data_IF_921050420628
#
_entry.id   IF_921050420628
#
_cell.length_a   1.000
_cell.length_b   1.000
_cell.length_c   1.000
_cell.angle_alpha   90.00
_cell.angle_beta   90.00
_cell.angle_gamma   90.00
#
_symmetry.space_group_name_H-M   'P 1'
#
loop_
_entity.id
_entity.type
_entity.pdbx_description
1 polymer ?
#
# COMPACT_ATOMS: atom_id res chain seq x y z
N UNK A 1 -68.21 -15.05 -5.02
CA UNK A 1 -66.79 -14.63 -4.39
C UNK A 1 -66.10 -15.21 -5.09
N UNK A 2 -65.09 -14.89 -5.32
CA UNK A 2 -63.56 -15.21 -6.70
C UNK A 2 -63.24 -16.36 -7.18
N UNK A 3 -63.27 -16.22 -8.60
CA UNK A 3 -63.06 -17.34 -9.52
C UNK A 3 -61.22 -17.08 -9.04
N UNK A 4 -60.51 -18.60 -9.25
CA UNK A 4 -59.10 -18.70 -9.35
C UNK A 4 -58.04 -18.76 -10.74
N UNK A 5 -57.39 -17.54 -10.76
CA UNK A 5 -56.80 -17.73 -12.49
C UNK A 5 -55.55 -17.77 -11.74
N UNK A 6 -55.17 -19.25 -12.74
CA UNK A 6 -53.58 -19.90 -12.90
C UNK A 6 -52.81 -18.74 -13.55
N UNK A 7 -51.64 -18.85 -13.20
CA UNK A 7 -50.49 -17.72 -13.84
C UNK A 7 -49.57 -18.62 -14.58
N UNK A 8 -50.13 -18.71 -15.89
CA UNK A 8 -48.92 -19.50 -16.63
C UNK A 8 -47.47 -19.00 -16.24
N UNK A 9 -46.28 -19.99 -15.97
CA UNK A 9 -44.79 -19.36 -15.79
C UNK A 9 -44.46 -19.85 -16.93
N UNK A 10 -43.91 -18.57 -17.74
CA UNK A 10 -43.24 -18.45 -18.88
C UNK A 10 -41.80 -18.16 -18.89
N UNK A 11 -41.03 -19.41 -19.73
CA UNK A 11 -39.40 -19.15 -19.02
C UNK A 11 -38.17 -17.73 -19.32
N UNK A 12 -38.00 -17.99 -18.05
CA UNK A 12 -37.28 -16.82 -17.77
C UNK A 12 -35.81 -17.40 -18.21
N UNK A 13 -35.33 -17.68 -19.41
CA UNK A 13 -34.06 -18.12 -19.71
C UNK A 13 -32.91 -17.27 -18.50
N UNK A 14 -31.70 -17.99 -18.07
CA UNK A 14 -30.93 -17.40 -17.15
C UNK A 14 -30.31 -16.64 -17.83
N UNK A 15 -29.52 -15.21 -17.46
CA UNK A 15 -28.45 -14.85 -18.03
C UNK A 15 -26.74 -15.61 -17.85
N UNK A 16 -26.60 -15.49 -19.49
CA UNK A 16 -25.23 -16.31 -19.51
C UNK A 16 -23.96 -15.57 -18.93
N UNK A 17 -23.50 -16.65 -17.70
CA UNK A 17 -22.53 -16.14 -16.84
C UNK A 17 -20.95 -15.67 -17.21
N UNK A 18 -21.16 -16.23 -18.96
CA UNK A 18 -19.54 -15.71 -19.23
C UNK A 18 -19.30 -14.41 -19.64
N UNK A 19 -20.42 -13.42 -18.90
CA UNK A 19 -19.74 -12.11 -19.73
C UNK A 19 -19.47 -10.97 -18.66
N UNK A 20 -19.72 -11.81 -16.81
CA UNK A 20 -19.68 -11.57 -16.21
C UNK A 20 -18.14 -11.19 -15.30
N UNK A 21 -17.21 -12.38 -15.89
CA UNK A 21 -15.96 -12.64 -15.39
C UNK A 21 -14.90 -11.94 -15.72
N UNK A 22 -15.43 -10.94 -17.18
CA UNK A 22 -14.23 -9.99 -17.70
C UNK A 22 -14.55 -8.75 -17.62
N UNK A 23 -15.94 -8.11 -16.80
CA UNK A 23 -15.81 -6.73 -16.46
C UNK A 23 -15.02 -6.75 -14.89
N UNK A 24 -15.66 -7.94 -13.99
CA UNK A 24 -14.63 -7.92 -12.61
C UNK A 24 -13.38 -7.35 -12.83
N UNK A 25 -12.84 -8.35 -13.98
CA UNK A 25 -11.19 -7.98 -13.57
C UNK A 25 -10.57 -6.47 -14.12
N UNK A 26 -11.27 -5.99 -15.04
CA UNK A 26 -11.33 -4.46 -15.52
C UNK A 26 -11.27 -3.71 -14.23
N UNK A 27 -12.53 -3.96 -13.42
CA UNK A 27 -13.06 -2.55 -12.50
C UNK A 27 -12.39 -3.44 -11.45
N UNK A 28 -11.63 -4.70 -11.28
CA UNK A 28 -10.83 -4.58 -9.77
C UNK A 28 -9.40 -3.66 -10.33
N UNK A 29 -8.69 -3.70 -11.49
CA UNK A 29 -7.67 -2.69 -11.77
C UNK A 29 -7.93 -1.75 -12.12
N UNK A 30 -9.45 -0.97 -12.11
CA UNK A 30 -9.38 0.31 -12.04
C UNK A 30 -9.34 1.20 -11.05
N UNK A 31 -10.22 0.38 -9.87
CA UNK A 31 -10.39 0.58 -8.30
C UNK A 31 -9.15 0.52 -7.75
N UNK A 32 -7.96 -0.55 -7.60
CA UNK A 32 -6.64 -0.28 -7.81
C UNK A 32 -5.92 0.83 -8.04
N UNK A 33 -6.23 1.30 -9.09
CA UNK A 33 -5.23 2.40 -9.93
C UNK A 33 -5.67 3.41 -9.10
N UNK A 34 -7.24 3.88 -8.81
CA UNK A 34 -8.05 5.20 -7.90
C UNK A 34 -7.43 5.31 -6.83
N UNK A 35 -7.32 4.06 -6.00
CA UNK A 35 -7.08 3.44 -4.73
C UNK A 35 -5.23 3.98 -4.29
N UNK A 36 -4.85 3.63 -5.47
CA UNK A 36 -3.06 4.56 -5.24
C UNK A 36 -2.38 5.17 -4.28
N UNK A 37 -3.34 6.25 -5.45
CA UNK A 37 -3.56 7.92 -4.63
C UNK A 37 -3.48 8.22 -3.50
N UNK A 38 -4.83 7.54 -2.81
CA UNK A 38 -5.56 7.51 -1.74
C UNK A 38 -4.50 6.69 -0.59
N UNK A 39 -4.04 5.42 -0.70
CA UNK A 39 -3.48 4.73 0.00
C UNK A 39 -1.90 5.86 0.30
N UNK A 40 -1.68 6.92 -0.31
CA UNK A 40 -0.55 6.65 -0.32
C UNK A 40 -0.50 8.32 0.58
N UNK A 41 -2.00 9.37 0.50
CA UNK A 41 -1.70 9.96 0.87
C UNK A 41 -2.31 9.31 2.54
N UNK A 42 -3.02 8.67 2.66
CA UNK A 42 -3.36 8.28 4.24
C UNK A 42 -1.85 7.87 4.61
N UNK A 43 -0.64 7.35 3.98
CA UNK A 43 0.34 6.49 4.64
C UNK A 43 1.34 7.80 5.19
N UNK A 44 1.75 7.42 6.65
CA UNK A 44 2.48 8.43 7.58
C UNK A 44 3.71 7.51 7.45
N UNK A 45 5.06 8.52 7.36
CA UNK A 45 6.32 7.33 7.30
C UNK A 45 7.53 8.18 7.94
N UNK A 46 8.67 7.39 8.71
CA UNK A 46 9.87 7.42 9.43
C UNK A 46 10.86 6.88 8.47
N UNK A 47 12.10 8.19 7.88
CA UNK A 47 12.75 7.78 7.35
C UNK A 47 14.31 7.88 8.32
N UNK A 48 14.90 6.52 8.81
CA UNK A 48 16.13 6.74 9.30
C UNK A 48 17.11 6.34 8.65
N UNK A 49 18.14 7.08 8.99
CA UNK A 49 19.06 7.15 7.62
C UNK A 49 20.10 6.98 8.56
N UNK A 50 21.55 6.39 7.84
CA UNK A 50 23.16 6.55 8.40
C UNK A 50 23.65 7.99 7.38
N UNK A 51 24.44 8.89 8.75
CA UNK A 51 24.86 10.11 7.90
C UNK A 51 25.37 10.15 6.71
N UNK A 52 25.50 8.74 5.99
CA UNK A 52 26.11 8.84 4.93
C UNK A 52 25.53 8.56 3.70
N UNK A 53 24.26 8.50 3.75
CA UNK A 53 22.99 8.35 3.34
C UNK A 53 22.16 9.88 3.08
N UNK A 54 22.66 10.62 3.75
CA UNK A 54 21.39 11.86 3.77
C UNK A 54 21.05 12.18 2.48
N UNK A 55 21.80 12.50 1.50
CA UNK A 55 21.09 13.17 0.50
C UNK A 55 20.20 11.80 -0.59
N UNK A 56 20.38 10.57 -0.36
CA UNK A 56 19.53 9.78 -0.81
C UNK A 56 18.05 9.76 0.32
N UNK A 57 18.65 9.75 1.44
CA UNK A 57 17.25 10.32 2.59
C UNK A 57 16.34 11.30 2.25
N UNK A 58 17.11 12.46 1.48
CA UNK A 58 15.99 13.81 1.38
C UNK A 58 15.70 13.02 0.10
N UNK A 59 16.20 12.38 -0.85
CA UNK A 59 15.76 12.51 -2.01
C UNK A 59 14.69 11.92 -2.21
N UNK A 60 14.37 10.38 -1.00
CA UNK A 60 13.12 9.68 -1.02
C UNK A 60 12.44 10.33 -0.56
N UNK A 61 12.30 11.45 0.91
CA UNK A 61 11.89 11.93 1.36
C UNK A 61 10.88 13.08 0.79
N UNK A 62 11.53 13.90 -0.50
CA UNK A 62 11.06 14.69 -1.78
C UNK A 62 9.65 13.78 -2.59
N UNK A 63 10.46 12.74 -2.83
CA UNK A 63 9.31 12.36 -3.53
C UNK A 63 8.61 11.53 -2.86
N UNK A 64 7.76 11.43 -1.44
CA UNK A 64 7.03 10.83 -1.01
C UNK A 64 6.09 11.91 -0.99
N UNK A 65 6.90 12.88 -0.36
CA UNK A 65 5.88 13.64 0.26
C UNK A 65 5.12 14.88 -1.27
N UNK A 66 5.85 14.81 -2.23
CA UNK A 66 5.16 15.52 -3.43
C UNK A 66 4.59 14.36 -4.07
N UNK A 67 4.57 13.33 -3.56
CA UNK A 67 2.93 12.19 -3.83
C UNK A 67 2.07 12.05 -2.99
N UNK A 68 1.98 13.18 -1.80
CA UNK A 68 0.80 13.20 -0.80
C UNK A 68 1.46 12.27 0.63
N UNK A 69 2.40 11.85 0.62
CA UNK A 69 2.63 10.71 1.55
C UNK A 69 3.26 11.57 2.89
N UNK A 70 2.50 11.49 3.94
CA UNK A 70 3.22 11.98 5.33
C UNK A 70 4.76 11.48 5.57
N UNK A 71 5.60 11.92 5.47
CA UNK A 71 7.08 11.58 5.26
C UNK A 71 7.98 12.82 6.24
N UNK A 72 9.09 12.09 7.03
CA UNK A 72 9.77 12.96 7.76
C UNK A 72 11.35 12.15 7.86
N UNK A 73 12.11 12.77 7.68
CA UNK A 73 13.15 12.41 8.28
C UNK A 73 13.40 12.55 9.95
N UNK A 74 14.04 11.14 10.06
CA UNK A 74 14.26 11.15 11.90
C UNK A 74 15.47 10.67 12.51
N UNK A 75 15.82 10.91 13.39
CA UNK A 75 16.61 10.16 13.61
C UNK A 75 16.82 8.89 14.65
N UNK A 76 17.79 7.82 14.44
CA UNK A 76 17.63 5.84 14.67
C UNK A 76 17.30 6.29 16.50
N UNK A 77 16.41 5.90 16.99
CA UNK A 77 16.58 5.78 18.23
C UNK A 77 17.47 4.24 18.72
N UNK A 78 18.33 4.01 17.73
CA UNK A 78 19.48 2.60 17.82
C UNK A 78 20.24 2.98 16.81
N UNK A 79 21.47 2.44 16.81
CA UNK A 79 22.32 2.45 15.94
C UNK A 79 21.69 1.02 14.59
N UNK A 80 21.63 1.69 13.75
CA UNK A 80 20.89 0.82 12.30
C UNK A 80 22.18 0.61 11.15
N UNK A 81 23.43 0.70 12.06
CA UNK A 81 24.75 0.67 10.89
C UNK A 81 24.41 -0.92 10.95
N UNK A 82 24.34 -2.19 11.21
CA UNK A 82 24.28 -3.56 11.64
C UNK A 82 23.55 -3.87 10.34
N UNK A 83 22.51 -3.65 9.66
CA UNK A 83 22.05 -3.70 8.98
C UNK A 83 22.33 -3.61 6.71
N UNK A 84 22.52 -5.34 6.35
CA UNK A 84 23.14 -5.08 5.08
C UNK A 84 22.17 -4.63 3.88
N UNK A 85 20.79 -4.30 4.11
CA UNK A 85 19.68 -4.59 3.56
C UNK A 85 19.14 -2.71 4.07
N UNK A 86 18.16 -1.70 3.41
CA UNK A 86 17.41 -1.14 3.76
C UNK A 86 16.22 -1.92 3.76
N UNK A 87 15.73 -1.37 5.06
CA UNK A 87 14.21 -2.22 5.51
C UNK A 87 13.35 -1.32 5.95
N UNK A 88 12.21 -1.99 5.13
CA UNK A 88 10.57 -1.11 5.23
C UNK A 88 10.22 -2.08 6.83
N UNK A 89 9.93 -1.60 7.91
CA UNK A 89 9.39 -2.04 9.25
C UNK A 89 7.73 -1.53 9.03
N UNK A 90 6.82 -2.59 8.83
CA UNK A 90 5.56 -2.09 9.01
C UNK A 90 4.89 -2.94 10.04
N UNK A 91 3.70 -2.95 10.80
CA UNK A 91 2.61 -3.07 11.18
C UNK A 91 1.60 -3.69 10.53
N UNK A 92 0.34 -5.28 10.70
CA UNK A 92 -0.49 -5.19 9.64
C UNK A 92 -1.15 -3.97 9.53
N UNK A 93 -1.93 -3.43 10.21
CA UNK A 93 -2.62 -2.31 9.93
C UNK A 93 -1.83 -0.96 8.53
N UNK A 94 -0.70 -1.29 8.42
CA UNK A 94 -0.19 -0.56 7.58
C UNK A 94 0.99 -1.18 6.19
N UNK A 95 0.72 -2.60 6.28
CA UNK A 95 0.91 -3.63 5.12
C UNK A 95 0.64 -3.15 3.90
N UNK A 96 -0.40 -2.13 3.68
CA UNK A 96 -1.27 -2.03 2.16
C UNK A 96 -0.17 -0.61 2.10
N UNK A 97 -0.07 0.29 3.16
CA UNK A 97 0.89 1.80 2.87
C UNK A 97 2.18 1.48 2.19
N UNK A 98 2.81 0.43 3.30
CA UNK A 98 4.32 0.07 3.10
C UNK A 98 4.73 -0.60 1.82
N UNK A 99 3.82 -1.45 1.22
CA UNK A 99 3.39 -1.99 -0.13
C UNK A 99 3.37 -0.56 -1.21
N UNK A 100 2.59 0.20 -1.16
CA UNK A 100 2.30 1.24 -2.11
C UNK A 100 3.41 2.06 -2.11
N UNK A 101 4.26 2.56 -1.04
CA UNK A 101 4.77 3.19 -0.75
C UNK A 101 6.51 2.62 -1.51
N UNK A 102 6.54 1.25 -1.06
CA UNK A 102 7.33 0.46 -2.00
C UNK A 102 7.40 0.68 -3.27
N UNK A 103 6.11 0.22 -3.76
CA UNK A 103 5.83 0.52 -5.50
C UNK A 103 5.93 1.84 -5.88
N UNK A 104 5.86 2.95 -5.10
CA UNK A 104 6.23 4.80 -5.88
C UNK A 104 8.11 4.78 -6.21
N UNK A 105 8.72 4.13 -4.71
CA UNK A 105 10.08 4.20 -4.61
C UNK A 105 10.45 3.23 -5.74
N UNK A 106 10.18 1.95 -6.09
CA UNK A 106 10.56 1.25 -7.51
C UNK A 106 10.70 2.12 -8.59
N UNK A 107 9.28 2.31 -8.76
CA UNK A 107 9.18 3.85 -10.19
C UNK A 107 10.65 4.07 -10.53
N UNK A 108 10.22 5.06 -9.29
CA UNK A 108 11.78 6.03 -8.99
C UNK A 108 13.10 5.61 -9.19
N UNK A 109 13.36 4.43 -9.36
CA UNK A 109 14.49 3.54 -9.54
C UNK A 109 15.22 3.23 -7.86
N UNK A 110 14.08 3.40 -6.92
CA UNK A 110 15.07 2.86 -5.37
C UNK A 110 14.32 1.80 -5.66
N UNK A 111 15.41 0.84 -5.36
CA UNK A 111 15.51 -0.81 -5.30
C UNK A 111 15.72 -1.53 -4.06
N UNK A 112 16.17 -2.58 -3.71
CA UNK A 112 16.25 -3.11 -2.51
C UNK A 112 16.00 -2.93 -1.11
N UNK A 113 15.08 -2.56 -0.89
CA UNK A 113 14.16 -2.78 0.41
C UNK A 113 13.73 -3.89 0.62
N UNK A 114 13.77 -4.46 2.23
CA UNK A 114 13.50 -5.27 2.75
C UNK A 114 11.91 -5.56 3.44
N UNK A 115 10.95 -5.93 3.15
CA UNK A 115 9.61 -5.67 3.45
C UNK A 115 9.66 -6.43 5.17
N UNK A 116 10.11 -5.85 6.60
CA UNK A 116 9.70 -6.79 7.68
C UNK A 116 8.54 -6.25 8.19
N UNK A 117 7.99 -7.48 9.04
CA UNK A 117 6.56 -7.07 10.33
C UNK A 117 7.82 -6.73 11.58
N UNK A 118 7.11 -5.70 12.19
CA UNK A 118 7.96 -5.17 13.51
C UNK A 118 7.19 -6.34 14.29
N UNK A 119 7.98 -7.19 15.01
CA UNK A 119 7.34 -7.69 16.32
C UNK A 119 7.27 -7.48 17.62
N UNK A 120 7.62 -6.24 17.57
CA UNK A 120 6.97 -5.33 19.65
C UNK A 120 6.50 -4.11 18.76
N UNK A 121 6.02 -4.11 17.83
CA UNK A 121 5.02 -2.64 17.43
C UNK A 121 4.06 -2.54 18.19
N UNK A 122 3.18 -1.72 18.49
CA UNK A 122 1.80 -1.48 19.37
C UNK A 122 1.12 -1.09 18.72
N UNK A 123 -0.35 -2.03 18.18
CA UNK A 123 -1.56 -1.87 17.18
C UNK A 123 -1.77 0.00 16.92
N UNK A 124 -1.34 0.72 17.96
CA UNK A 124 -1.98 2.22 17.59
C UNK A 124 -0.81 2.74 16.87
N UNK A 125 0.75 2.35 16.79
CA UNK A 125 1.49 3.13 15.72
C UNK A 125 0.76 3.56 14.81
N UNK A 126 0.85 4.66 14.27
CA UNK A 126 -0.04 5.38 12.80
C UNK A 126 0.73 4.93 11.58
N UNK A 127 2.50 4.98 11.87
CA UNK A 127 3.76 4.69 11.10
C UNK A 127 4.31 3.89 10.82
N UNK A 128 4.89 3.52 9.34
CA UNK A 128 5.58 2.66 9.46
C UNK A 128 7.21 3.41 9.32
N UNK A 129 8.03 2.54 9.18
CA UNK A 129 9.37 2.84 9.46
C UNK A 129 10.44 2.54 8.14
N UNK A 130 10.90 3.38 7.52
CA UNK A 130 12.44 3.09 5.93
C UNK A 130 13.45 3.22 6.88
N UNK A 131 14.34 2.25 7.22
CA UNK A 131 15.80 2.28 7.60
C UNK A 131 16.82 2.25 6.32
N UNK A 132 17.58 3.18 5.71
CA UNK A 132 18.72 3.06 4.98
C UNK A 132 19.89 3.33 5.64
N UNK A 133 20.49 1.80 5.37
CA UNK A 133 21.63 1.32 6.17
C UNK A 133 22.71 0.42 5.12
N UNK A 134 22.37 1.23 3.89
CA UNK A 134 23.48 0.78 2.24
C UNK A 134 23.11 1.49 1.39
#
# INVERSE_FOLDING_TARGET
>A
MKSAIAFSMNSLSEPSQNKIQSADKKVSGLLLKNNFGTILKAAVVKIYYLPALKEKAESINKILTENGVQSNLDTAPYDISHSQNQVVYYNDPQLDYSKAVLSLLNKNGWNNFELRKSSKANVSTQFFKIYLTS
#
